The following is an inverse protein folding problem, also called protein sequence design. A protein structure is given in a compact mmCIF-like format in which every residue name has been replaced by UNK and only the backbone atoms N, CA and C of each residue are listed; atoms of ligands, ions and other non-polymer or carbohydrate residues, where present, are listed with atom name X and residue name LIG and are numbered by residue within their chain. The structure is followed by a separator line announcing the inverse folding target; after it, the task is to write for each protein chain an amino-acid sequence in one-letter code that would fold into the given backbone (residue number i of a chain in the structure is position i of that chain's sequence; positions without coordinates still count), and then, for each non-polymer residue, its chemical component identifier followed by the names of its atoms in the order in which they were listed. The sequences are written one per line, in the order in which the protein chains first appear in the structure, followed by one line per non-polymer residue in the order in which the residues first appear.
data_IF_547254368722
#
_entry.id   IF_547254368722
#
_cell.length_a   1.000
_cell.length_b   1.000
_cell.length_c   1.000
_cell.angle_alpha   90.00
_cell.angle_beta   90.00
_cell.angle_gamma   90.00
#
_symmetry.space_group_name_H-M   'P 1'
#
loop_
_entity.id
_entity.type
_entity.pdbx_description
1 polymer ?
#
# COMPACT_ATOMS: atom_id res chain seq x y z
N UNK A 1 -10.54 -13.37 -13.94
CA UNK A 1 -11.56 -12.61 -14.55
C UNK A 1 -10.60 -11.86 -15.67
N UNK A 2 -11.61 -11.99 -17.02
CA UNK A 2 -10.78 -11.60 -18.51
C UNK A 2 -11.77 -10.51 -18.74
N UNK A 3 -10.74 -10.02 -19.88
CA UNK A 3 -12.13 -8.79 -20.61
C UNK A 3 -13.30 -8.85 -21.19
N UNK A 4 -12.80 -10.43 -21.84
CA UNK A 4 -14.35 -10.65 -22.52
C UNK A 4 -15.72 -11.40 -21.78
N UNK A 5 -15.27 -11.90 -20.35
CA UNK A 5 -15.90 -12.47 -19.20
C UNK A 5 -16.19 -11.45 -18.39
N UNK A 6 -15.84 -10.51 -18.69
CA UNK A 6 -16.06 -9.47 -17.46
C UNK A 6 -17.26 -8.99 -16.80
N UNK A 7 -18.42 -9.03 -17.66
CA UNK A 7 -19.35 -8.61 -17.42
C UNK A 7 -20.37 -9.37 -16.56
N UNK A 8 -20.45 -11.08 -17.18
CA UNK A 8 -20.94 -12.08 -16.27
C UNK A 8 -20.38 -12.32 -15.07
N UNK A 9 -18.75 -11.84 -15.03
CA UNK A 9 -18.40 -12.43 -13.82
C UNK A 9 -18.28 -11.38 -12.59
N UNK A 10 -18.93 -9.87 -12.98
CA UNK A 10 -18.69 -8.94 -12.26
C UNK A 10 -20.88 -8.96 -11.56
N UNK A 11 -21.39 -10.05 -12.51
CA UNK A 11 -22.72 -9.92 -12.03
C UNK A 11 -23.00 -11.00 -11.15
N UNK A 12 -22.07 -12.31 -11.41
CA UNK A 12 -21.79 -12.88 -10.50
C UNK A 12 -20.98 -12.69 -9.25
N UNK A 13 -20.47 -11.90 -9.01
CA UNK A 13 -19.68 -11.96 -7.62
C UNK A 13 -20.51 -10.59 -7.55
N UNK A 14 -20.92 -9.89 -7.76
CA UNK A 14 -22.10 -9.13 -7.53
C UNK A 14 -23.48 -10.04 -6.23
N UNK A 15 -23.76 -10.42 -6.93
CA UNK A 15 -24.73 -11.48 -6.46
C UNK A 15 -24.00 -12.23 -5.10
N UNK A 16 -23.20 -13.06 -5.37
CA UNK A 16 -22.57 -13.59 -4.54
C UNK A 16 -22.45 -12.84 -3.17
N UNK A 17 -22.09 -11.79 -3.12
CA UNK A 17 -22.04 -11.38 -2.37
C UNK A 17 -23.53 -10.16 -1.49
N UNK A 18 -24.54 -10.38 -2.21
CA UNK A 18 -25.93 -10.50 -2.04
C UNK A 18 -26.08 -8.91 -2.11
N UNK A 19 -25.54 -7.86 -2.75
CA UNK A 19 -25.33 -7.02 -3.14
C UNK A 19 -26.29 -6.22 -4.24
N UNK A 20 -26.91 -5.43 -4.14
CA UNK A 20 -27.53 -4.32 -5.21
C UNK A 20 -26.96 -3.80 -6.22
N UNK A 21 -27.33 -3.79 -7.62
CA UNK A 21 -26.19 -2.71 -8.57
C UNK A 21 -25.89 -1.17 -7.68
N UNK A 22 -27.06 -0.52 -7.35
CA UNK A 22 -26.76 0.38 -6.45
C UNK A 22 -26.03 0.22 -5.24
N UNK A 23 -25.76 -0.77 -4.24
CA UNK A 23 -25.05 -0.85 -3.24
C UNK A 23 -23.75 -0.92 -3.76
N UNK A 24 -23.36 -1.77 -4.83
CA UNK A 24 -21.82 -1.81 -5.41
C UNK A 24 -21.45 -0.64 -6.11
N UNK A 25 -22.24 0.04 -6.30
CA UNK A 25 -21.69 1.24 -6.93
C UNK A 25 -21.32 2.15 -5.89
N UNK A 26 -22.24 2.45 -4.90
CA UNK A 26 -22.13 3.42 -3.70
C UNK A 26 -20.67 2.40 -3.20
N UNK A 27 -20.14 1.50 -2.82
CA UNK A 27 -19.40 1.11 -1.78
C UNK A 27 -18.01 1.07 -2.59
N UNK A 28 -17.73 0.94 -4.38
CA UNK A 28 -16.90 0.84 -5.07
C UNK A 28 -16.06 2.31 -4.82
N UNK A 29 -17.61 3.66 -5.06
CA UNK A 29 -17.06 5.10 -5.01
C UNK A 29 -16.71 5.32 -3.73
N UNK A 30 -17.36 4.82 -2.40
CA UNK A 30 -16.49 5.05 -1.17
C UNK A 30 -15.24 4.51 -0.86
N UNK A 31 -15.02 3.68 -1.43
CA UNK A 31 -13.65 2.67 -1.09
C UNK A 31 -12.44 3.55 -2.26
N UNK A 32 -12.74 3.92 -3.47
CA UNK A 32 -11.50 4.27 -4.37
C UNK A 32 -11.92 5.35 -5.47
N UNK A 33 -11.08 6.04 -5.20
CA UNK A 33 -11.42 7.08 -6.34
C UNK A 33 -11.65 6.92 -7.68
N UNK A 34 -10.99 5.58 -8.23
CA UNK A 34 -10.63 5.36 -9.39
C UNK A 34 -12.93 5.40 -10.06
N UNK A 35 -13.64 4.58 -9.07
CA UNK A 35 -14.61 5.01 -9.10
C UNK A 35 -15.64 5.59 -8.65
N UNK A 36 -14.71 6.97 -8.63
CA UNK A 36 -16.11 8.31 -8.31
C UNK A 36 -16.81 8.67 -9.45
N UNK A 37 -18.05 8.65 -9.23
CA UNK A 37 -18.87 9.14 -9.98
C UNK A 37 -19.54 7.84 -11.13
N UNK A 38 -19.09 6.43 -10.75
CA UNK A 38 -19.71 5.21 -11.04
C UNK A 38 -21.47 5.11 -10.11
N UNK A 39 -22.58 4.94 -11.08
CA UNK A 39 -23.72 4.77 -10.52
C UNK A 39 -24.38 3.65 -10.62
N UNK A 40 -25.74 3.05 -9.86
CA UNK A 40 -26.34 1.93 -10.69
C UNK A 40 -26.17 1.74 -11.93
N UNK A 41 -26.98 2.82 -12.59
CA UNK A 41 -26.90 2.57 -14.83
C UNK A 41 -25.46 1.95 -15.33
N UNK A 42 -24.37 2.69 -14.51
CA UNK A 42 -23.28 2.15 -15.19
C UNK A 42 -23.05 0.68 -14.85
N UNK A 43 -23.43 0.30 -13.56
CA UNK A 43 -22.63 -1.08 -13.42
C UNK A 43 -24.15 -1.96 -14.19
N UNK A 44 -25.05 -1.28 -14.22
CA UNK A 44 -25.93 -2.51 -15.15
C UNK A 44 -25.59 -2.40 -16.77
N UNK A 45 -25.03 -1.28 -16.80
CA UNK A 45 -24.37 -1.35 -18.13
C UNK A 45 -23.18 -2.55 -18.22
N UNK A 46 -22.41 -2.42 -17.96
CA UNK A 46 -21.32 -3.47 -17.36
C UNK A 46 -21.24 -4.68 -17.33
N UNK A 47 -22.54 -4.81 -16.61
CA UNK A 47 -23.35 -6.35 -16.08
C UNK A 47 -23.77 -7.02 -17.80
N UNK A 48 -24.26 -5.85 -18.62
CA UNK A 48 -24.82 -6.03 -19.62
C UNK A 48 -24.50 -6.66 -20.93
N UNK A 49 -23.00 -5.85 -20.74
CA UNK A 49 -21.64 -5.79 -21.63
C UNK A 49 -22.07 -5.09 -23.06
N UNK A 50 -22.98 -3.89 -22.53
CA UNK A 50 -23.69 -2.93 -23.28
C UNK A 50 -22.79 -1.78 -23.77
N UNK A 51 -21.12 -1.76 -22.60
CA UNK A 51 -20.38 -0.35 -22.73
C UNK A 51 -18.92 -1.29 -21.94
N UNK A 52 -18.04 -1.25 -23.22
CA UNK A 52 -16.73 -1.66 -22.21
C UNK A 52 -16.16 -0.92 -21.17
N UNK A 53 -15.96 -1.71 -19.88
CA UNK A 53 -15.23 -0.50 -19.05
C UNK A 53 -13.88 -0.36 -19.52
N UNK A 54 -13.28 0.10 -18.92
CA UNK A 54 -11.63 0.98 -18.72
C UNK A 54 -11.11 -0.49 -18.11
N UNK A 55 -9.82 -0.96 -19.19
CA UNK A 55 -8.46 -1.84 -18.41
C UNK A 55 -8.50 -1.40 -16.44
N UNK A 56 -8.60 0.07 -16.07
CA UNK A 56 -8.08 0.22 -14.88
C UNK A 56 -9.43 -0.04 -14.02
N UNK A 57 -10.56 0.31 -14.30
CA UNK A 57 -12.06 -0.28 -13.68
C UNK A 57 -11.99 -1.35 -13.91
N UNK A 58 -11.39 -2.37 -14.83
CA UNK A 58 -11.50 -3.75 -14.58
C UNK A 58 -10.76 -4.14 -13.60
N UNK A 59 -9.18 -3.41 -13.62
CA UNK A 59 -8.20 -4.08 -12.37
C UNK A 59 -8.60 -3.64 -10.96
N UNK A 60 -9.47 -2.81 -10.71
CA UNK A 60 -9.99 -2.49 -9.96
C UNK A 60 -10.86 -3.20 -9.28
N UNK A 61 -11.81 -3.35 -10.01
CA UNK A 61 -13.04 -4.31 -9.64
C UNK A 61 -12.60 -5.77 -9.51
N UNK A 62 -11.80 -6.04 -10.23
CA UNK A 62 -11.23 -7.40 -10.16
C UNK A 62 -10.40 -7.28 -8.15
N UNK A 63 -9.57 -6.30 -8.36
CA UNK A 63 -8.94 -6.00 -6.89
C UNK A 63 -9.83 -6.23 -5.65
N UNK A 64 -10.82 -5.23 -5.85
CA UNK A 64 -12.29 -5.13 -4.99
C UNK A 64 -12.46 -6.69 -4.59
N UNK A 65 -12.92 -7.25 -5.44
CA UNK A 65 -13.60 -9.26 -5.05
C UNK A 65 -12.60 -9.82 -5.03
N UNK A 66 -11.37 -9.39 -4.80
CA UNK A 66 -10.10 -10.64 -4.88
C UNK A 66 -10.22 -11.51 -5.89
N UNK A 67 -9.94 -10.95 -6.72
CA UNK A 67 -10.10 -11.69 -8.20
C UNK A 67 -8.55 -11.76 -9.24
N UNK A 68 -8.12 -12.65 -9.91
CA UNK A 68 -6.87 -12.68 -10.48
C UNK A 68 -7.88 -11.96 -12.30
N UNK A 69 -7.05 -11.09 -12.41
CA UNK A 69 -7.07 -10.47 -14.21
C UNK A 69 -6.37 -11.30 -14.83
N UNK A 70 -6.81 -11.81 -15.38
CA UNK A 70 -5.54 -12.14 -17.17
C UNK A 70 -6.11 -11.68 -18.51
N UNK A 71 -4.46 -10.94 -18.73
CA UNK A 71 -4.62 -9.74 -19.61
C UNK A 71 -4.40 -10.46 -20.69
N UNK A 72 -5.28 -10.14 -21.91
CA UNK A 72 -4.66 -10.69 -23.36
C UNK A 72 -3.57 -9.38 -23.87
N UNK A 73 -3.07 -9.59 -25.11
CA UNK A 73 -1.49 -9.73 -25.77
C UNK A 73 -1.62 -8.06 -25.95
N UNK A 74 -2.74 -7.37 -25.83
CA UNK A 74 -3.28 -5.72 -26.29
C UNK A 74 -2.83 -5.00 -24.67
N UNK A 75 -3.91 -5.55 -23.59
CA UNK A 75 -3.19 -5.23 -22.42
C UNK A 75 -1.86 -5.76 -21.77
N UNK A 76 -1.35 -6.60 -21.75
CA UNK A 76 0.00 -6.99 -21.72
C UNK A 76 1.02 -5.58 -22.21
N UNK A 77 0.71 -5.00 -23.48
CA UNK A 77 1.67 -3.91 -23.85
C UNK A 77 1.52 -2.74 -22.92
N UNK A 78 0.25 -2.57 -22.67
CA UNK A 78 -0.14 -1.50 -22.06
C UNK A 78 -0.12 -1.21 -20.44
N UNK A 79 0.33 -1.89 -19.74
CA UNK A 79 0.33 -2.75 -18.53
C UNK A 79 1.88 -2.68 -18.07
N UNK A 80 3.01 -3.05 -19.50
CA UNK A 80 4.48 -3.38 -19.21
C UNK A 80 5.03 -2.22 -18.49
N UNK A 81 5.10 -0.98 -19.07
CA UNK A 81 5.50 0.36 -18.06
C UNK A 81 5.16 0.11 -16.70
N UNK A 82 3.87 0.03 -16.37
CA UNK A 82 3.40 0.13 -14.67
C UNK A 82 4.01 -1.31 -14.15
N UNK A 83 4.51 -2.22 -14.62
CA UNK A 83 5.27 -2.93 -14.41
C UNK A 83 6.39 -3.12 -13.09
N UNK A 84 7.47 -2.14 -14.80
CA UNK A 84 8.76 -1.81 -13.92
C UNK A 84 8.65 -1.30 -12.90
N UNK A 85 7.70 -0.21 -12.51
CA UNK A 85 7.53 0.57 -11.10
C UNK A 85 7.58 -0.65 -9.81
N UNK A 86 6.98 -1.49 -9.99
CA UNK A 86 7.04 -2.95 -8.91
C UNK A 86 7.92 -3.23 -8.88
N UNK A 87 9.37 -3.67 -9.82
CA UNK A 87 10.80 -4.54 -9.32
C UNK A 87 11.62 -3.67 -8.52
N UNK A 88 11.03 -3.29 -7.40
CA UNK A 88 11.69 -2.76 -5.82
C UNK A 88 11.40 -4.10 -4.95
N UNK A 89 13.24 -3.78 -4.85
CA UNK A 89 14.39 -5.40 -4.53
C UNK A 89 13.58 -5.84 -2.86
N UNK A 90 13.36 -4.98 -2.46
CA UNK A 90 12.81 -5.37 -1.10
C UNK A 90 11.41 -5.38 -1.17
N UNK A 91 10.61 -5.75 -2.48
CA UNK A 91 9.08 -5.85 -2.63
C UNK A 91 9.30 -7.38 -3.03
N UNK A 92 10.19 -8.64 -2.90
CA UNK A 92 10.66 -9.57 -3.14
C UNK A 92 10.22 -10.50 -2.27
N UNK A 93 9.62 -12.09 -2.53
CA UNK A 93 9.43 -12.93 -1.43
C UNK A 93 11.11 -13.72 -1.87
N UNK A 94 11.10 -14.42 -0.80
CA UNK A 94 12.22 -15.23 -0.34
C UNK A 94 11.90 -16.65 -0.52
N UNK A 95 12.50 -18.03 -0.65
CA UNK A 95 12.46 -19.23 -0.80
C UNK A 95 12.22 -19.93 0.06
N UNK A 96 12.66 -19.39 1.87
CA UNK A 96 12.08 -19.96 2.79
C UNK A 96 11.53 -19.20 3.90
N UNK A 97 10.21 -19.81 3.86
CA UNK A 97 9.05 -19.29 5.41
C UNK A 97 9.65 -19.29 6.61
N UNK A 98 9.96 -17.94 6.77
CA UNK A 98 10.34 -17.81 8.12
C UNK A 98 9.00 -16.76 9.00
N UNK A 99 9.56 -16.95 9.95
CA UNK A 99 8.07 -16.56 10.72
C UNK A 99 8.90 -16.11 12.41
N UNK A 100 8.08 -14.71 12.75
CA UNK A 100 8.73 -13.81 13.73
C UNK A 100 8.24 -14.89 15.15
N UNK A 101 9.07 -14.76 15.70
CA UNK A 101 9.18 -15.64 16.78
C UNK A 101 9.38 -15.00 18.10
N UNK A 102 10.06 -13.63 18.02
CA UNK A 102 10.43 -12.43 18.92
C UNK A 102 10.74 -11.25 18.74
N UNK A 103 10.00 -10.45 19.33
CA UNK A 103 10.27 -8.76 19.22
C UNK A 103 10.74 -7.85 20.33
N UNK A 104 11.64 -7.82 20.11
CA UNK A 104 12.53 -6.37 20.75
C UNK A 104 12.56 -5.03 21.04
N UNK A 105 11.76 -4.52 21.90
CA UNK A 105 12.33 -2.74 22.03
C UNK A 105 13.23 -2.41 22.83
N UNK A 106 13.60 -1.54 21.47
CA UNK A 106 14.93 -0.12 22.29
C UNK A 106 14.54 0.92 21.68
N UNK A 107 15.48 1.76 22.33
CA UNK A 107 15.11 3.18 22.71
C UNK A 107 16.64 3.50 21.97
N UNK A 108 17.01 4.50 21.02
CA UNK A 108 18.09 4.96 20.34
C UNK A 108 19.77 5.18 21.75
N UNK A 109 19.26 4.55 22.73
CA UNK A 109 20.29 4.69 23.93
C UNK A 109 20.42 3.08 24.13
N UNK A 110 19.15 2.29 24.26
CA UNK A 110 19.58 1.14 24.25
C UNK A 110 19.94 0.02 22.89
N UNK A 111 19.58 0.50 21.86
CA UNK A 111 19.97 -0.31 20.95
C UNK A 111 21.09 -0.66 20.41
N UNK A 112 22.02 -1.94 20.17
CA UNK A 112 23.44 -2.34 19.88
C UNK A 112 23.45 -1.92 18.59
N UNK A 113 24.58 -1.28 18.54
CA UNK A 113 25.24 -0.13 17.53
C UNK A 113 25.42 -0.92 15.99
N UNK A 114 25.32 -2.54 15.76
CA UNK A 114 25.47 -2.87 14.55
C UNK A 114 24.14 -3.25 14.49
N UNK A 115 22.65 -3.24 15.10
CA UNK A 115 21.42 -3.50 14.58
C UNK A 115 21.10 -1.86 14.08
N UNK A 116 21.74 -0.84 14.83
CA UNK A 116 20.74 0.49 14.33
C UNK A 116 21.90 0.54 13.40
N UNK A 117 23.44 0.26 12.89
CA UNK A 117 23.67 0.86 11.60
C UNK A 117 23.00 -0.19 10.34
N UNK A 118 22.54 -1.62 10.77
CA UNK A 118 21.72 -1.76 9.65
C UNK A 118 20.29 -1.31 9.75
N UNK A 119 19.81 -0.73 10.09
CA UNK A 119 17.94 -0.12 9.94
C UNK A 119 18.74 0.85 9.13
N UNK A 120 19.96 1.64 9.54
CA UNK A 120 19.97 3.07 8.78
C UNK A 120 20.06 2.48 7.27
N UNK A 121 21.13 1.82 7.42
CA UNK A 121 21.21 1.23 5.93
C UNK A 121 20.28 0.70 5.06
N UNK A 122 19.64 0.04 5.83
CA UNK A 122 17.98 -0.25 5.14
C UNK A 122 17.14 0.38 4.44
N UNK A 123 16.87 1.56 5.55
CA UNK A 123 16.11 2.88 5.41
C UNK A 123 17.32 3.40 4.27
N UNK A 124 17.83 3.59 4.23
CA UNK A 124 18.68 4.88 3.34
C UNK A 124 18.39 3.94 1.79
N UNK A 125 19.04 2.14 1.97
CA UNK A 125 18.33 1.86 0.46
C UNK A 125 17.29 1.93 0.45
N UNK A 126 15.89 1.98 1.11
CA UNK A 126 14.77 1.63 0.48
C UNK A 126 13.76 3.02 0.04
N UNK A 127 14.68 3.82 1.23
CA UNK A 127 13.71 5.09 1.31
C UNK A 127 14.95 6.35 0.13
N UNK A 128 16.24 5.84 0.06
CA UNK A 128 16.88 7.01 -0.84
C UNK A 128 17.29 8.39 0.40
N UNK A 129 16.96 8.15 0.91
CA UNK A 129 16.80 8.98 2.48
C UNK A 129 18.00 8.66 3.36
N UNK A 130 18.37 9.85 4.23
CA UNK A 130 19.29 9.93 5.13
C UNK A 130 18.67 9.88 6.60
N UNK A 131 18.57 8.94 6.98
CA UNK A 131 17.06 8.90 8.25
C UNK A 131 17.09 10.01 9.35
N UNK A 132 18.25 10.37 9.85
CA UNK A 132 18.67 11.17 10.67
C UNK A 132 18.61 12.61 10.25
N UNK A 133 19.15 13.11 9.47
CA UNK A 133 18.97 14.24 8.12
C UNK A 133 17.25 14.52 8.21
N UNK A 134 16.50 13.78 7.74
CA UNK A 134 15.68 14.19 7.66
C UNK A 134 14.71 13.93 9.16
N UNK A 135 14.77 13.01 9.92
CA UNK A 135 14.34 13.06 11.19
C UNK A 135 14.79 14.63 12.10
N UNK A 136 15.85 14.82 11.85
CA UNK A 136 15.92 16.32 12.48
C UNK A 136 15.96 17.50 12.06
N UNK A 137 15.45 17.42 11.38
CA UNK A 137 14.73 19.01 10.01
C UNK A 137 13.70 19.26 11.19
N UNK A 138 12.98 18.85 11.64
CA UNK A 138 11.69 19.23 12.05
C UNK A 138 12.09 19.86 13.50
N UNK A 139 13.86 19.22 14.34
CA UNK A 139 13.96 19.77 15.35
C UNK A 139 13.73 18.53 16.79
N UNK A 140 13.13 17.34 16.50
CA UNK A 140 12.49 16.44 16.76
C UNK A 140 14.00 15.84 17.94
N UNK A 141 13.31 15.43 18.54
CA UNK A 141 14.54 14.26 19.64
C UNK A 141 14.16 12.86 19.44
N UNK A 142 15.83 12.49 19.10
CA UNK A 142 15.73 11.04 18.55
C UNK A 142 15.53 9.99 20.16
N UNK A 143 15.27 10.71 21.44
CA UNK A 143 14.80 9.97 22.66
C UNK A 143 13.62 9.40 22.18
N UNK A 144 12.54 10.33 21.54
CA UNK A 144 11.50 9.65 21.87
C UNK A 144 11.11 8.45 20.32
N UNK A 145 12.02 8.18 20.01
CA UNK A 145 12.33 6.76 19.20
C UNK A 145 12.29 5.94 19.95
N UNK A 146 11.21 4.67 19.52
CA UNK A 146 10.86 3.46 19.18
C UNK A 146 11.10 2.72 18.63
N UNK A 147 11.77 1.77 18.64
CA UNK A 147 12.91 1.10 17.97
C UNK A 147 11.81 -0.61 18.32
N UNK A 148 11.07 -1.31 17.06
CA UNK A 148 11.08 -2.70 17.37
C UNK A 148 11.62 -3.11 16.51
N UNK A 149 12.85 -4.25 17.19
CA UNK A 149 12.99 -5.24 16.30
C UNK A 149 12.83 -6.23 16.00
N UNK A 150 12.52 -7.19 15.07
CA UNK A 150 12.02 -8.74 15.02
C UNK A 150 12.47 -9.46 14.38
N UNK A 151 12.63 -10.85 15.51
CA UNK A 151 13.76 -11.71 14.57
C UNK A 151 12.90 -13.17 14.94
N UNK A 152 13.74 -14.06 13.93
CA UNK A 152 13.38 -15.38 13.86
C UNK A 152 14.49 -16.37 13.62
N UNK A 153 13.94 -16.78 14.79
CA UNK A 153 15.62 -17.89 15.16
C UNK A 153 16.92 -17.15 16.08
N UNK A 154 16.51 -16.17 15.92
CA UNK A 154 17.67 -14.98 16.47
C UNK A 154 18.63 -14.38 15.16
N UNK A 155 18.01 -14.27 14.08
CA UNK A 155 18.44 -13.65 13.52
C UNK A 155 16.90 -12.61 12.66
N UNK A 156 17.86 -10.96 12.97
CA UNK A 156 16.53 -9.68 12.80
C UNK A 156 15.90 -9.96 11.45
N UNK A 157 15.00 -9.93 11.48
CA UNK A 157 14.16 -10.30 9.68
C UNK A 157 13.34 -8.99 9.52
N UNK A 158 13.29 -8.26 10.61
CA UNK A 158 12.80 -6.88 10.39
C UNK A 158 12.52 -5.96 11.49
N UNK A 159 12.35 -4.75 10.83
CA UNK A 159 11.86 -3.22 11.91
C UNK A 159 11.45 -2.85 11.98
N UNK A 160 10.21 -2.09 12.99
CA UNK A 160 10.11 -0.62 13.11
C UNK A 160 10.51 0.61 13.65
N UNK A 161 11.03 1.96 13.30
CA UNK A 161 11.35 2.56 13.85
C UNK A 161 10.23 3.93 13.80
N UNK A 162 9.37 4.30 14.94
CA UNK A 162 8.14 5.45 14.66
C UNK A 162 8.81 6.30 16.58
N UNK A 163 7.73 7.22 16.01
CA UNK A 163 8.06 8.42 16.92
C UNK A 163 6.89 8.73 17.64
N UNK A 164 7.08 8.28 19.46
CA UNK A 164 6.04 8.24 20.05
C UNK A 164 5.39 9.24 20.66
N UNK A 165 6.25 10.17 20.17
CA UNK A 165 5.49 11.67 20.77
C UNK A 165 4.86 12.51 19.42
N UNK A 166 5.29 12.41 18.24
CA UNK A 166 4.53 12.51 17.37
C UNK A 166 3.63 11.73 16.08
N UNK A 167 3.33 10.33 16.76
CA UNK A 167 2.81 9.16 15.99
C UNK A 167 3.31 9.21 14.26
N UNK A 168 4.78 9.48 14.30
CA UNK A 168 5.38 9.44 12.85
C UNK A 168 6.11 8.02 12.67
N UNK A 169 5.42 7.41 11.93
CA UNK A 169 5.98 5.76 11.95
C UNK A 169 7.21 6.69 10.51
N UNK A 170 8.26 6.15 10.84
CA UNK A 170 9.62 6.85 10.19
C UNK A 170 10.51 5.71 9.44
N UNK A 171 10.24 4.44 9.52
CA UNK A 171 11.16 3.13 8.85
C UNK A 171 10.61 2.01 9.16
N UNK A 172 10.24 1.11 8.27
CA UNK A 172 9.37 -0.46 8.03
C UNK A 172 10.44 -0.74 7.21
N UNK A 173 11.20 -1.93 7.54
CA UNK A 173 12.07 -2.38 6.68
C UNK A 173 11.49 -4.62 7.12
N UNK A 174 12.06 -5.05 6.08
CA UNK A 174 11.42 -6.26 6.50
C UNK A 174 12.75 -7.44 5.16
N UNK A 175 12.82 -8.55 5.57
CA UNK A 175 14.05 -9.31 4.42
C UNK A 175 12.78 -9.80 3.55
N UNK A 176 11.70 -9.76 3.09
CA UNK A 176 11.01 -10.46 2.53
C UNK A 176 9.50 -9.63 2.78
N UNK A 177 8.81 -10.22 1.53
CA UNK A 177 7.37 -9.57 1.68
C UNK A 177 5.98 -10.12 2.41
N UNK A 178 6.24 -11.41 2.48
CA UNK A 178 5.73 -12.36 4.10
C UNK A 178 6.20 -11.98 5.14
N UNK A 179 7.32 -11.53 5.82
CA UNK A 179 7.80 -10.95 6.92
C UNK A 179 7.00 -9.77 7.16
N UNK A 180 7.25 -8.80 6.00
CA UNK A 180 6.31 -7.76 5.94
C UNK A 180 5.19 -7.19 6.84
N UNK A 181 4.36 -8.21 6.30
CA UNK A 181 2.78 -8.63 6.54
C UNK A 181 3.00 -9.06 7.97
N UNK A 182 3.79 -10.28 8.30
CA UNK A 182 3.94 -10.06 9.62
C UNK A 182 3.91 -8.72 10.70
N UNK A 183 5.34 -8.58 10.39
CA UNK A 183 5.59 -6.86 11.03
C UNK A 183 4.48 -5.96 11.07
N UNK A 184 3.57 -5.80 10.12
CA UNK A 184 3.14 -4.63 9.81
C UNK A 184 1.40 -5.59 11.10
N UNK A 185 1.19 -6.74 10.45
CA UNK A 185 -0.28 -7.60 11.69
C UNK A 185 0.39 -7.17 13.01
N UNK A 186 1.47 -7.42 13.78
CA UNK A 186 1.96 -7.36 14.90
C UNK A 186 1.75 -5.98 15.30
N UNK A 187 2.31 -4.51 14.22
CA UNK A 187 2.10 -3.18 14.55
C UNK A 187 0.22 -2.71 14.93
N UNK A 188 -0.58 -3.44 14.16
CA UNK A 188 -1.66 -3.49 14.32
C UNK A 188 -2.60 -3.77 15.43
N UNK A 189 -1.68 -4.81 15.98
CA UNK A 189 -2.49 -5.53 17.07
C UNK A 189 -1.62 -4.93 18.16
N UNK A 190 -0.67 -4.39 18.34
CA UNK A 190 -0.23 -4.14 19.32
C UNK A 190 0.29 -2.55 19.99
N UNK A 191 0.18 -2.14 19.06
CA UNK A 191 0.03 -0.56 18.84
C UNK A 191 -1.46 0.30 18.82
N UNK A 192 -1.55 0.35 19.92
CA UNK A 192 -3.31 0.84 19.84
C UNK A 192 -2.97 2.51 19.82
N UNK A 193 -2.43 3.19 18.61
CA UNK A 193 -2.29 4.59 18.43
C UNK A 193 -3.68 4.80 17.72
N UNK A 194 -4.10 5.89 18.02
CA UNK A 194 -5.64 6.44 16.73
C UNK A 194 -5.42 6.16 15.48
N UNK A 195 -3.91 6.50 15.54
CA UNK A 195 -3.66 7.45 14.27
C UNK A 195 -1.94 6.97 14.18
N UNK A 196 -1.17 7.45 12.62
CA UNK A 196 0.05 7.32 12.50
C UNK A 196 0.33 8.32 11.04
N UNK A 197 1.28 8.88 11.67
CA UNK A 197 2.06 10.36 10.29
C UNK A 197 2.87 8.98 9.65
N UNK A 198 2.53 8.64 8.22
CA UNK A 198 3.61 7.51 7.52
C UNK A 198 4.00 8.63 6.20
N UNK A 199 5.74 8.86 6.12
CA UNK A 199 5.92 9.10 4.94
C UNK A 199 5.95 8.14 3.80
N UNK A 200 5.36 8.84 2.80
CA UNK A 200 5.28 7.69 1.70
C UNK A 200 6.39 7.75 0.26
N UNK A 201 7.15 7.56 0.36
CA UNK A 201 8.05 7.07 -0.92
C UNK A 201 7.92 6.59 -2.07
N UNK A 202 7.40 5.58 -2.31
CA UNK A 202 6.66 5.14 -3.68
C UNK A 202 5.52 6.15 -4.01
N UNK A 203 5.80 7.02 -5.10
CA UNK A 203 4.72 7.78 -5.54
C UNK A 203 3.33 6.90 -6.23
N UNK A 204 3.93 5.75 -6.44
CA UNK A 204 2.25 4.64 -6.74
C UNK A 204 1.66 4.16 -5.04
N UNK A 205 2.62 4.34 -3.98
CA UNK A 205 1.65 4.13 -3.01
C UNK A 205 1.16 5.17 -2.52
N UNK A 206 1.80 6.43 -2.57
CA UNK A 206 1.15 7.73 -2.36
C UNK A 206 -0.05 8.54 -3.43
N UNK A 207 -0.02 7.61 -4.30
CA UNK A 207 -1.37 8.25 -5.28
C UNK A 207 -2.30 7.10 -5.05
N UNK A 208 -2.07 5.67 -4.51
CA UNK A 208 -2.86 5.02 -4.47
C UNK A 208 -3.78 5.52 -2.46
N UNK A 209 -2.96 5.96 -1.44
CA UNK A 209 -3.55 6.48 -0.30
C UNK A 209 -4.28 7.39 -0.78
N UNK A 210 -4.17 8.52 -1.96
CA UNK A 210 -4.75 9.55 -2.25
C UNK A 210 -6.16 9.11 -2.64
N UNK A 211 -5.95 8.22 -3.57
CA UNK A 211 -7.04 7.21 -4.57
C UNK A 211 -7.91 7.04 -3.10
N UNK A 212 -7.47 6.36 -1.99
CA UNK A 212 -8.28 5.84 -0.71
C UNK A 212 -9.10 7.29 0.21
N UNK A 213 -8.90 8.34 -0.52
CA UNK A 213 -9.71 9.16 -0.03
C UNK A 213 -8.78 9.70 0.95
N UNK A 214 -7.30 9.59 1.37
CA UNK A 214 -6.46 9.82 2.21
C UNK A 214 -5.72 11.33 1.99
N UNK A 215 -5.95 12.28 2.66
CA UNK A 215 -5.36 13.68 2.06
C UNK A 215 -4.03 13.85 3.18
N UNK A 216 -2.80 14.33 1.93
CA UNK A 216 -1.48 14.62 2.58
C UNK A 216 -1.68 15.68 3.65
N UNK A 217 -0.89 15.52 4.82
CA UNK A 217 -0.77 16.66 5.83
C UNK A 217 0.17 17.48 5.54
N UNK A 218 1.05 17.49 5.00
CA UNK A 218 2.37 18.32 4.36
C UNK A 218 3.47 17.31 3.24
N UNK A 219 3.70 18.02 2.59
CA UNK A 219 5.00 17.45 2.01
C UNK A 219 6.96 17.86 2.44
N UNK A 220 7.50 16.99 2.82
CA UNK A 220 8.77 17.29 3.65
C UNK A 220 10.04 16.72 2.74
N UNK A 221 10.94 17.24 2.63
CA UNK A 221 11.40 16.74 1.68
C UNK A 221 11.41 16.00 0.31
N UNK A 222 10.40 16.24 -0.70
CA UNK A 222 9.65 15.46 -1.64
C UNK A 222 9.00 14.38 -1.30
N UNK A 223 8.63 14.20 0.22
CA UNK A 223 7.82 13.09 0.41
C UNK A 223 6.47 14.08 0.85
N UNK A 224 5.12 13.01 0.30
CA UNK A 224 4.00 12.75 1.38
C UNK A 224 3.83 12.54 2.70
N UNK A 225 3.56 13.00 3.63
CA UNK A 225 3.16 12.81 4.80
C UNK A 225 1.42 12.84 5.03
N UNK A 226 1.41 11.32 5.34
CA UNK A 226 -0.26 11.50 5.18
C UNK A 226 -0.42 10.54 6.78
N UNK A 227 -1.28 11.28 7.28
CA UNK A 227 -2.65 10.60 8.54
C UNK A 227 -3.14 9.84 8.11
N UNK A 228 -2.71 8.45 8.77
CA UNK A 228 -3.44 7.27 8.22
C UNK A 228 -4.48 6.69 9.84
N UNK A 229 -5.19 6.78 10.00
CA UNK A 229 -5.92 5.80 11.04
C UNK A 229 -6.17 4.51 10.53
N UNK A 230 -5.52 3.42 11.15
CA UNK A 230 -4.89 2.12 11.04
C UNK A 230 -6.68 1.01 10.41
N UNK A 231 -7.89 1.76 11.04
CA UNK A 231 -9.23 1.25 11.29
C UNK A 231 -9.73 1.23 10.10
N UNK A 232 -9.59 2.49 9.50
CA UNK A 232 -10.72 2.24 7.75
C UNK A 232 -9.93 2.23 6.87
N UNK A 233 -8.44 2.06 6.65
CA UNK A 233 -7.46 1.42 6.02
C UNK A 233 -7.55 0.32 5.82
N UNK A 234 -7.28 -0.49 7.30
CA UNK A 234 -7.63 -2.03 7.10
C UNK A 234 -8.82 -3.11 6.44
N UNK A 235 -9.89 -1.87 6.87
CA UNK A 235 -11.48 -2.50 6.48
C UNK A 235 -11.61 -1.78 5.19
N UNK A 236 -10.55 -1.30 4.27
CA UNK A 236 -10.97 -1.14 2.82
C UNK A 236 -10.79 -1.96 1.95
N UNK A 237 -11.41 -2.38 1.06
CA UNK A 237 -11.15 -3.82 0.19
C UNK A 237 -10.06 -3.95 -0.54
N UNK A 238 -9.73 -2.91 -1.18
CA UNK A 238 -8.41 -2.30 -2.07
C UNK A 238 -7.11 -2.90 -1.29
N UNK A 239 -7.18 -2.06 -0.02
CA UNK A 239 -6.19 -1.77 0.55
C UNK A 239 -6.18 -3.19 1.22
N UNK A 240 -6.97 -4.31 1.52
CA UNK A 240 -6.95 -5.60 1.90
C UNK A 240 -6.10 -6.60 0.59
N UNK A 241 -6.64 -6.38 0.10
CA UNK A 241 -6.32 -6.99 -1.61
C UNK A 241 -5.21 -7.09 -2.43
N UNK A 242 -4.61 -5.64 -1.45
CA UNK A 242 -2.99 -5.62 -2.07
C UNK A 242 -2.08 -6.33 -1.55
N UNK A 243 -2.44 -6.62 0.01
CA UNK A 243 -1.60 -7.36 0.71
C UNK A 243 -1.41 -8.37 0.68
N UNK A 244 -2.65 -9.33 0.24
CA UNK A 244 -2.48 -10.60 -0.25
C UNK A 244 -1.46 -10.65 -1.31
N UNK A 245 -1.01 -11.97 -1.71
CA UNK A 245 0.03 -12.11 -2.77
C UNK A 245 -0.61 -12.33 -4.58
N UNK A 246 -0.90 -11.47 -4.48
CA UNK A 246 -1.82 -10.79 -5.70
C UNK A 246 -1.42 -9.96 -6.35
N UNK A 247 -1.83 -9.63 -7.48
CA UNK A 247 -1.54 -8.61 -8.64
C UNK A 247 -1.26 -7.34 -7.91
N UNK A 248 0.05 -6.41 -7.53
CA UNK A 248 -0.12 -5.26 -7.59
C UNK A 248 -0.33 -4.40 -8.79
N UNK A 249 -0.46 -4.83 -10.05
CA UNK A 249 -1.20 -4.62 -11.17
C UNK A 249 -1.88 -2.64 -10.78
N UNK A 250 -2.88 -3.09 -9.88
CA UNK A 250 -3.90 -2.23 -10.17
C UNK A 250 -3.36 -0.89 -9.31
N UNK A 251 -2.46 -1.30 -8.43
CA UNK A 251 -1.83 -0.04 -7.96
C UNK A 251 -0.99 0.75 -8.86
N UNK A 252 -0.07 0.26 -9.61
CA UNK A 252 0.69 0.96 -10.43
C UNK A 252 0.59 1.46 -11.37
N UNK A 253 -0.26 0.92 -12.08
CA UNK A 253 -1.44 0.80 -13.42
C UNK A 253 -1.87 1.75 -13.17
N UNK A 254 -2.85 2.57 -11.91
CA UNK A 254 -4.00 3.48 -11.41
C UNK A 254 -2.65 5.01 -11.30
N UNK A 255 -1.53 4.79 -10.73
CA UNK A 255 -0.60 5.69 -11.01
C UNK A 255 -0.06 6.25 -12.31
N UNK A 256 0.51 5.12 -12.85
CA UNK A 256 1.23 5.22 -14.81
C UNK A 256 -0.12 5.74 -15.29
N UNK A 257 -1.73 5.30 -14.87
CA UNK A 257 -1.98 6.32 -15.96
C UNK A 257 -2.11 7.60 -15.32
N UNK A 258 -2.56 8.29 -14.04
CA UNK A 258 -2.70 9.75 -14.00
C UNK A 258 -1.40 10.26 -14.16
N UNK A 259 -0.24 9.43 -13.95
CA UNK A 259 0.52 10.15 -14.53
C UNK A 259 0.90 10.69 -15.60
N UNK A 260 0.31 9.96 -16.54
CA UNK A 260 0.29 10.01 -18.46
C UNK A 260 -1.08 11.13 -18.57
N UNK A 261 -2.02 11.77 -17.56
CA UNK A 261 -2.92 12.45 -17.75
C UNK A 261 -2.47 13.76 -16.47
N UNK A 262 -0.94 14.04 -16.41
CA UNK A 262 -0.64 15.13 -15.23
C UNK A 262 -1.56 15.18 -14.78
N UNK A 263 -2.30 14.25 -13.67
CA UNK A 263 -3.13 14.10 -12.87
C UNK A 263 -2.81 13.50 -11.16
N UNK A 264 -1.51 12.65 -11.73
CA UNK A 264 -0.91 12.13 -10.55
C UNK A 264 -0.74 13.27 -9.46
N UNK A 265 -0.99 12.90 -7.72
CA UNK A 265 0.17 13.62 -7.14
C UNK A 265 1.74 13.47 -7.41
N UNK A 266 2.32 14.34 -7.45
CA UNK A 266 3.72 15.00 -7.80
C UNK A 266 4.09 15.05 -6.98
N UNK A 267 5.06 14.44 -7.12
CA UNK A 267 6.57 14.63 -5.86
C UNK A 267 7.22 15.73 -6.31
N UNK A 268 7.39 16.91 -5.93
CA UNK A 268 7.76 18.25 -6.31
C UNK A 268 9.01 18.12 -5.54
N UNK A 269 10.12 17.63 -6.24
CA UNK A 269 11.41 17.75 -5.48
C UNK A 269 12.09 18.77 -5.71
#
# INVERSE_FOLDING_TARGET
MTRDDFSNELKRLREEQGLSQEELATLLAHSHRAFEGVNQVMISKWERGETKTSLLRRLGIANYFAQVYEFDAKEVDVISPSVKLSEIPVNQDISYSYVIDNVVNYTVKSIPSELWIDILSVHSKLYSLDFLKFYNADHLSVDNLVILCFYCKGLMVGHIVYDNQTDMLLSVGSISLSIRKQVLQYFADNIKKPSFVIPVHDPAMAQFLYDLYLTPKRSMFGLFLFRVDPLPLVNNPFYQNMSADRDQSFKYFSYYSQKMKKKSIEFTV
#
